data_IF_809128634417
#
_entry.id   IF_809128634417
#
_cell.length_a   1.000
_cell.length_b   1.000
_cell.length_c   1.000
_cell.angle_alpha   90.00
_cell.angle_beta   90.00
_cell.angle_gamma   90.00
#
_symmetry.space_group_name_H-M   'P 1'
#
loop_
_entity.id
_entity.type
_entity.pdbx_description
1 polymer ?
#
# COMPACT_ATOMS: atom_id res chain seq x y z
N UNK A 1 15.31 -4.66 -42.31
CA UNK A 1 14.60 -3.90 -41.67
C UNK A 1 14.73 -3.07 -40.81
N UNK A 2 14.09 -1.62 -41.41
CA UNK A 2 14.55 -0.41 -40.26
C UNK A 2 13.78 -0.47 -39.25
N UNK A 3 14.15 -0.29 -37.66
CA UNK A 3 13.45 -0.34 -36.95
C UNK A 3 13.34 0.84 -36.53
N UNK A 4 12.16 1.81 -36.68
CA UNK A 4 11.73 2.94 -36.17
C UNK A 4 12.77 3.79 -34.97
N UNK A 5 13.69 4.67 -34.80
CA UNK A 5 14.29 4.91 -33.93
C UNK A 5 13.72 5.99 -33.30
N UNK A 6 13.06 5.99 -32.38
CA UNK A 6 12.88 6.90 -31.20
C UNK A 6 13.60 8.32 -31.71
N UNK A 7 12.98 9.65 -32.30
CA UNK A 7 14.17 10.87 -32.58
C UNK A 7 14.49 11.27 -31.68
N UNK A 8 15.61 11.52 -31.34
CA UNK A 8 16.67 11.98 -29.88
C UNK A 8 16.71 13.53 -30.53
N UNK A 9 15.88 14.09 -29.06
CA UNK A 9 16.65 15.95 -29.47
C UNK A 9 17.77 16.52 -28.61
N UNK A 10 18.45 16.78 -29.36
CA UNK A 10 19.50 17.07 -29.13
C UNK A 10 19.19 18.13 -27.88
N UNK A 11 20.26 18.06 -26.35
CA UNK A 11 19.89 18.97 -25.00
C UNK A 11 18.54 18.74 -24.53
N UNK A 12 17.52 17.93 -25.08
CA UNK A 12 16.54 17.44 -24.16
C UNK A 12 17.16 17.10 -22.52
N UNK A 13 17.03 17.71 -21.63
CA UNK A 13 17.23 17.72 -20.27
C UNK A 13 15.74 17.02 -19.42
N UNK A 14 14.96 17.06 -19.47
CA UNK A 14 13.72 16.54 -19.09
C UNK A 14 13.21 15.62 -19.23
N UNK A 15 13.20 15.05 -17.52
CA UNK A 15 13.01 13.58 -17.32
C UNK A 15 11.42 13.06 -17.63
N UNK A 16 11.20 11.76 -17.76
CA UNK A 16 9.51 11.00 -18.01
C UNK A 16 8.68 11.87 -16.84
N UNK A 17 7.32 12.38 -16.69
CA UNK A 17 6.39 12.50 -15.65
C UNK A 17 5.86 10.87 -15.50
N UNK A 18 5.67 10.93 -14.24
CA UNK A 18 5.06 9.67 -13.63
C UNK A 18 4.03 10.09 -12.91
N UNK A 19 2.93 9.66 -13.45
CA UNK A 19 1.55 10.40 -12.89
C UNK A 19 0.68 9.07 -12.34
N UNK A 20 -0.56 10.09 -11.25
CA UNK A 20 -1.88 8.76 -11.18
C UNK A 20 -1.48 8.87 -9.41
N UNK A 21 -0.09 8.55 -8.80
CA UNK A 21 0.40 8.84 -7.57
C UNK A 21 1.64 9.54 -7.24
N UNK A 22 1.53 9.37 -5.92
CA UNK A 22 2.72 10.29 -5.20
C UNK A 22 3.56 8.87 -4.84
N UNK A 23 5.06 9.92 -5.40
CA UNK A 23 6.20 9.19 -4.83
C UNK A 23 6.14 8.51 -3.17
N UNK A 24 6.68 7.28 -2.97
CA UNK A 24 6.39 6.65 -1.47
C UNK A 24 4.85 6.44 -0.90
N UNK A 25 4.07 6.99 -2.00
CA UNK A 25 2.54 6.45 -1.08
C UNK A 25 2.54 5.57 -0.61
N UNK A 26 1.42 5.18 0.08
CA UNK A 26 0.88 3.82 0.93
C UNK A 26 -0.43 4.20 0.55
N UNK A 27 -0.93 3.40 -0.08
CA UNK A 27 -2.65 3.17 -0.47
C UNK A 27 -3.13 1.89 -0.61
N UNK A 28 -4.41 1.75 0.08
CA UNK A 28 -5.35 0.52 -0.40
C UNK A 28 -6.29 0.45 -1.64
N UNK A 29 -6.53 1.27 -2.47
CA UNK A 29 -6.86 1.46 -3.63
C UNK A 29 -5.82 1.43 -4.68
N UNK A 30 -6.40 0.44 -5.63
CA UNK A 30 -5.98 0.55 -6.98
C UNK A 30 -5.19 1.83 -7.98
N UNK A 31 -4.29 1.56 -8.20
CA UNK A 31 -3.54 3.20 -8.91
C UNK A 31 -3.73 2.83 -10.26
N UNK A 32 -4.08 4.05 -11.20
CA UNK A 32 -3.94 3.93 -12.66
C UNK A 32 -2.39 5.34 -12.16
N UNK A 33 -1.75 4.48 -13.39
CA UNK A 33 -0.64 5.09 -13.59
C UNK A 33 -0.06 5.65 -15.24
N UNK A 34 0.35 7.27 -15.62
CA UNK A 34 0.69 7.31 -16.55
C UNK A 34 1.87 7.86 -16.66
N UNK A 35 2.85 7.37 -17.73
CA UNK A 35 4.21 7.95 -18.56
C UNK A 35 3.77 8.65 -19.49
N UNK A 36 4.74 10.29 -19.18
CA UNK A 36 4.53 10.84 -20.39
C UNK A 36 5.48 11.14 -20.41
N UNK A 37 6.23 12.19 -21.39
CA UNK A 37 7.61 13.29 -21.36
C UNK A 37 7.20 14.23 -23.05
N UNK A 38 7.84 14.95 -23.00
CA UNK A 38 8.19 15.99 -24.09
C UNK A 38 8.49 15.64 -25.34
N UNK A 39 9.60 14.42 -25.67
CA UNK A 39 9.75 13.66 -26.76
C UNK A 39 8.99 12.67 -26.90
N UNK A 40 9.40 11.54 -26.25
CA UNK A 40 9.16 10.22 -26.32
C UNK A 40 10.11 9.64 -24.98
N UNK A 41 8.72 8.51 -24.65
CA UNK A 41 9.21 7.33 -23.62
C UNK A 41 9.86 5.76 -24.12
N UNK A 42 10.97 5.95 -23.71
CA UNK A 42 11.72 4.81 -24.55
C UNK A 42 11.35 3.58 -23.69
N UNK A 43 11.27 3.55 -22.59
CA UNK A 43 11.14 2.16 -21.43
C UNK A 43 10.64 2.68 -20.03
N UNK A 44 9.50 1.63 -19.95
CA UNK A 44 8.92 1.57 -18.50
C UNK A 44 9.48 0.21 -17.82
N UNK A 45 9.45 0.67 -16.47
CA UNK A 45 10.36 -0.93 -15.67
C UNK A 45 8.92 -0.35 -14.58
N UNK A 46 8.68 -2.17 -14.01
CA UNK A 46 7.66 -1.89 -13.24
C UNK A 46 8.39 -2.94 -12.38
N UNK A 47 9.37 -2.88 -11.15
CA UNK A 47 10.51 -3.96 -10.55
C UNK A 47 11.19 -4.43 -11.08
N UNK A 48 11.61 -3.64 -12.23
CA UNK A 48 13.09 -4.07 -13.27
C UNK A 48 12.34 -4.98 -13.82
N UNK A 49 10.89 -5.17 -14.15
CA UNK A 49 10.58 -5.86 -15.52
C UNK A 49 9.74 -4.71 -16.73
N UNK A 50 10.29 -5.12 -18.07
CA UNK A 50 10.12 -4.08 -19.03
C UNK A 50 8.36 -4.21 -19.11
N UNK A 51 8.03 -3.27 -19.74
CA UNK A 51 6.29 -3.39 -20.09
C UNK A 51 6.33 -1.96 -20.92
N UNK A 52 5.71 -2.64 -22.36
CA UNK A 52 5.31 -1.75 -23.58
C UNK A 52 3.91 -0.66 -23.71
N UNK A 53 4.14 -0.44 -21.99
CA UNK A 53 2.64 0.80 -22.02
C UNK A 53 3.02 1.30 -21.67
N UNK A 54 1.92 2.63 -21.78
CA UNK A 54 2.13 4.39 -21.36
C UNK A 54 1.23 4.90 -19.84
N UNK A 55 0.40 3.57 -20.10
CA UNK A 55 -1.02 3.52 -19.03
C UNK A 55 -1.10 2.07 -18.37
N UNK A 56 -1.00 1.92 -17.56
CA UNK A 56 -1.38 0.77 -16.98
C UNK A 56 -2.37 0.72 -15.11
N UNK A 57 -2.54 -0.36 -14.91
CA UNK A 57 -3.07 0.09 -13.41
C UNK A 57 -2.52 -1.49 -12.38
N UNK A 58 -1.96 -0.66 -11.38
CA UNK A 58 -1.59 -1.34 -10.02
C UNK A 58 -2.65 -1.69 -9.14
N UNK A 59 -3.04 -3.00 -8.95
CA UNK A 59 -4.20 -3.19 -8.22
C UNK A 59 -3.55 -4.37 -6.94
N UNK A 60 -2.64 -5.09 -7.35
CA UNK A 60 -2.33 -6.60 -6.23
C UNK A 60 -1.50 -5.36 -5.12
N UNK A 61 -1.92 -5.93 -3.76
CA UNK A 61 -1.34 -5.70 -2.85
C UNK A 61 0.44 -5.91 -3.14
N UNK A 62 1.27 -4.43 -2.37
CA UNK A 62 2.77 -5.05 -2.84
C UNK A 62 3.33 -3.90 -3.17
N UNK A 63 5.08 -3.59 -3.14
CA UNK A 63 5.37 -2.85 -3.25
C UNK A 63 6.19 -2.56 -4.93
N UNK A 64 5.92 -1.09 -5.33
CA UNK A 64 6.03 -1.07 -6.65
C UNK A 64 6.94 -0.13 -6.99
N UNK A 65 8.09 0.02 -7.88
CA UNK A 65 9.04 0.96 -8.51
C UNK A 65 9.20 0.77 -9.98
N UNK A 66 8.82 1.94 -9.94
CA UNK A 66 8.32 2.40 -11.62
C UNK A 66 9.60 3.38 -12.61
N UNK A 67 10.24 2.90 -12.96
CA UNK A 67 11.23 3.27 -13.69
C UNK A 67 10.62 4.06 -15.31
N UNK A 68 10.97 5.23 -15.73
CA UNK A 68 10.53 5.32 -17.01
C UNK A 68 11.81 6.39 -17.49
N UNK A 69 12.43 5.19 -18.48
CA UNK A 69 13.53 6.36 -19.12
C UNK A 69 13.33 7.10 -20.55
N UNK A 70 13.07 8.31 -21.00
CA UNK A 70 13.47 8.83 -22.43
C UNK A 70 14.24 8.53 -23.46
N UNK A 71 13.87 8.88 -24.81
CA UNK A 71 14.63 8.61 -25.94
C UNK A 71 16.41 9.17 -25.74
N UNK A 72 16.29 10.32 -24.71
CA UNK A 72 17.92 10.96 -24.38
C UNK A 72 18.41 10.26 -23.23
N UNK A 73 17.90 9.41 -22.57
CA UNK A 73 18.51 8.65 -21.35
C UNK A 73 18.05 9.69 -20.37
N UNK A 74 17.27 10.09 -20.20
CA UNK A 74 16.87 10.99 -19.10
C UNK A 74 15.81 9.77 -18.28
N UNK A 75 15.96 9.76 -16.80
CA UNK A 75 15.03 8.87 -16.10
C UNK A 75 14.43 9.65 -15.24
N UNK A 76 13.18 9.14 -14.88
CA UNK A 76 12.55 9.13 -13.65
C UNK A 76 11.98 8.05 -12.66
N UNK A 77 11.77 7.87 -11.94
CA UNK A 77 11.21 6.68 -10.68
C UNK A 77 10.61 6.87 -9.94
N UNK A 78 9.80 5.91 -9.44
CA UNK A 78 8.35 6.71 -8.85
C UNK A 78 8.22 5.14 -7.72
N UNK A 79 8.14 5.17 -6.27
CA UNK A 79 7.37 4.22 -5.52
C UNK A 79 6.40 4.30 -4.82
N UNK A 80 5.61 3.16 -5.12
CA UNK A 80 4.48 2.88 -4.27
C UNK A 80 4.56 1.51 -3.93
N UNK A 81 3.39 2.02 -2.56
CA UNK A 81 2.68 0.42 -2.18
C UNK A 81 1.63 0.47 -1.70
N UNK A 82 0.86 -0.39 -2.43
CA UNK A 82 -0.54 -0.64 -1.95
C UNK A 82 -0.63 -1.87 -1.35
N UNK A 83 -1.81 -1.68 -0.54
CA UNK A 83 -2.05 -2.57 0.62
C UNK A 83 -3.28 -2.59 0.91
N UNK A 84 -4.25 -3.93 0.23
CA UNK A 84 -5.66 -3.98 0.81
C UNK A 84 -5.82 -5.04 1.76
N UNK A 85 -5.25 -5.48 2.23
CA UNK A 85 -4.94 -6.55 3.43
C UNK A 85 -5.47 -5.59 4.69
N UNK A 86 -6.13 -5.93 5.15
CA UNK A 86 -6.98 -5.64 6.20
C UNK A 86 -5.62 -6.46 7.95
N UNK A 87 -5.66 -5.58 8.97
CA UNK A 87 -4.64 -5.75 9.86
C UNK A 87 -5.36 -7.29 10.84
N UNK A 88 -4.71 -8.26 10.86
CA UNK A 88 -4.82 -9.34 11.71
C UNK A 88 -4.76 -9.27 12.92
N UNK A 89 -5.99 -10.05 13.35
CA UNK A 89 -5.83 -10.48 15.23
C UNK A 89 -5.65 -11.87 15.73
N UNK A 90 -4.61 -12.38 16.58
CA UNK A 90 -4.58 -13.54 16.96
C UNK A 90 -4.70 -13.67 18.50
N UNK A 91 -5.19 -14.53 18.75
CA UNK A 91 -5.59 -14.97 20.52
C UNK A 91 -6.84 -14.50 20.51
N UNK A 92 -7.37 -14.23 19.92
CA UNK A 92 -9.38 -14.21 20.34
C UNK A 92 -10.00 -14.23 18.80
N UNK A 93 -11.51 -14.78 18.96
CA UNK A 93 -11.58 -14.98 17.83
C UNK A 93 -13.01 -14.39 17.80
N UNK A 94 -13.61 -13.96 17.35
CA UNK A 94 -15.08 -12.93 16.93
C UNK A 94 -16.46 -14.30 17.24
N UNK A 95 -16.64 -13.66 18.74
CA UNK A 95 -17.81 -14.49 18.99
C UNK A 95 -17.67 -15.44 20.36
N UNK A 96 -16.26 -15.03 20.57
CA UNK A 96 -15.88 -16.21 21.76
C UNK A 96 -15.79 -15.58 22.85
N UNK A 97 -16.61 -16.53 24.07
CA UNK A 97 -16.42 -16.03 25.69
C UNK A 97 -14.80 -16.43 25.70
N UNK A 98 -14.29 -15.45 26.80
CA UNK A 98 -13.25 -15.98 27.72
C UNK A 98 -13.36 -15.56 28.95
N UNK A 99 -12.53 -16.29 29.78
CA UNK A 99 -12.79 -16.45 31.32
C UNK A 99 -11.35 -15.28 31.73
N UNK A 100 -11.96 -14.08 32.72
CA UNK A 100 -10.74 -13.45 33.22
C UNK A 100 -10.29 -12.46 32.31
N UNK A 101 -9.82 -12.74 31.52
CA UNK A 101 -8.91 -11.86 30.62
C UNK A 101 -9.00 -12.10 28.92
N UNK A 102 -8.54 -11.28 28.06
CA UNK A 102 -8.61 -11.68 26.75
C UNK A 102 -7.40 -11.44 26.38
N UNK A 103 -6.50 -12.09 25.99
CA UNK A 103 -4.90 -11.55 25.18
C UNK A 103 -4.93 -11.37 23.51
N UNK A 104 -4.98 -10.40 23.23
CA UNK A 104 -5.04 -9.97 21.47
C UNK A 104 -3.42 -9.69 20.82
N UNK A 105 -2.80 -10.22 19.91
CA UNK A 105 -2.05 -9.79 19.17
C UNK A 105 -2.30 -9.22 18.13
N UNK A 106 -2.01 -7.76 17.38
CA UNK A 106 -2.39 -7.41 16.11
C UNK A 106 -1.27 -6.88 15.49
N UNK A 107 -1.32 -7.37 14.07
CA UNK A 107 -0.20 -7.32 13.05
C UNK A 107 -1.10 -7.14 11.79
N UNK A 108 -0.06 -6.22 10.92
CA UNK A 108 -0.41 -5.84 9.67
C UNK A 108 1.31 -6.00 9.47
N UNK A 109 1.18 -6.04 7.96
CA UNK A 109 2.31 -5.68 6.82
C UNK A 109 2.95 -4.54 6.82
N UNK A 110 2.54 -3.27 6.80
CA UNK A 110 2.64 -2.06 6.46
C UNK A 110 3.11 -1.27 7.69
N UNK A 111 2.26 -1.88 8.98
CA UNK A 111 2.02 -1.37 10.62
C UNK A 111 0.49 -0.89 10.44
N UNK A 112 0.11 -1.18 11.69
CA UNK A 112 -0.94 -0.53 12.75
C UNK A 112 -0.51 0.81 12.91
N UNK A 113 -1.74 1.52 12.23
CA UNK A 113 -1.85 2.83 12.46
C UNK A 113 -2.64 3.43 13.90
N UNK A 114 -3.56 2.90 14.47
CA UNK A 114 -4.50 2.81 15.59
C UNK A 114 -5.33 1.73 16.17
N UNK A 115 -5.98 1.80 17.34
CA UNK A 115 -6.48 0.61 17.69
C UNK A 115 -7.82 1.07 18.38
N UNK A 116 -8.78 0.91 18.36
CA UNK A 116 -9.98 1.39 19.29
C UNK A 116 -10.58 0.29 19.99
N UNK A 117 -10.95 0.34 21.34
CA UNK A 117 -11.04 -0.79 21.92
C UNK A 117 -12.38 -0.25 23.00
N UNK A 118 -13.63 -0.80 22.67
CA UNK A 118 -15.08 0.09 22.93
C UNK A 118 -15.07 1.26 23.02
N UNK A 119 -15.17 1.79 21.68
CA UNK A 119 -15.26 2.76 20.71
C UNK A 119 -14.34 4.05 21.35
N UNK A 120 -13.13 3.74 22.23
CA UNK A 120 -11.69 4.67 22.60
C UNK A 120 -10.79 4.41 21.64
N UNK A 121 -10.30 5.38 20.99
CA UNK A 121 -9.24 4.92 20.37
C UNK A 121 -7.99 5.51 20.69
N UNK A 122 -6.71 3.99 20.66
CA UNK A 122 -5.60 4.26 20.99
C UNK A 122 -4.63 4.10 20.47
N UNK A 123 -3.27 4.29 20.94
CA UNK A 123 -1.96 4.28 20.05
C UNK A 123 -1.84 2.74 19.52
N UNK A 124 -1.32 2.54 18.35
CA UNK A 124 -0.68 1.43 17.96
C UNK A 124 0.55 -0.07 19.04
N UNK A 125 -0.72 -1.03 18.81
CA UNK A 125 0.20 -1.81 20.45
C UNK A 125 -0.11 -3.35 19.44
N UNK A 126 1.40 -3.85 19.76
CA UNK A 126 1.42 -5.35 19.01
C UNK A 126 0.48 -6.07 19.47
N UNK A 127 0.47 -6.33 21.07
CA UNK A 127 -0.08 -7.06 22.35
C UNK A 127 -1.15 -6.48 23.02
N UNK A 128 -2.69 -6.57 23.33
CA UNK A 128 -3.32 -6.00 24.28
C UNK A 128 -3.98 -7.19 24.86
N UNK A 129 -3.92 -6.44 25.97
CA UNK A 129 -4.44 -7.27 27.52
C UNK A 129 -6.29 -6.73 27.86
N UNK A 130 -7.17 -7.12 27.70
CA UNK A 130 -8.63 -6.75 27.80
C UNK A 130 -9.07 -7.63 29.17
N UNK A 131 -9.60 -7.12 30.00
CA UNK A 131 -9.83 -7.51 31.15
C UNK A 131 -11.54 -7.03 31.63
N UNK A 132 -11.70 -5.79 31.17
CA UNK A 132 -13.53 -5.32 30.81
C UNK A 132 -14.39 -6.42 30.99
N UNK A 133 -15.04 -6.67 31.82
CA UNK A 133 -16.27 -7.95 31.71
C UNK A 133 -17.58 -7.32 31.07
N UNK A 134 -17.62 -8.57 30.18
CA UNK A 134 -19.07 -7.97 29.31
C UNK A 134 -18.80 -8.15 27.61
N UNK A 135 -19.31 -7.72 26.70
CA UNK A 135 -18.95 -7.51 25.50
C UNK A 135 -17.65 -6.60 25.08
N UNK A 136 -16.80 -7.08 24.60
CA UNK A 136 -15.96 -6.15 23.97
C UNK A 136 -15.59 -5.75 22.27
N UNK A 137 -15.55 -4.95 22.09
CA UNK A 137 -15.07 -4.60 20.52
C UNK A 137 -13.64 -4.22 20.70
N UNK A 138 -12.63 -4.36 20.06
CA UNK A 138 -11.75 -3.84 19.24
C UNK A 138 -11.89 -4.09 17.64
N UNK A 139 -11.45 -2.48 17.12
CA UNK A 139 -10.77 -2.10 15.68
C UNK A 139 -9.45 -1.99 15.97
N UNK A 140 -8.65 -2.79 14.31
CA UNK A 140 -7.50 -1.99 14.37
C UNK A 140 -7.70 -1.29 13.11
N UNK A 141 -6.71 -0.67 12.70
CA UNK A 141 -6.61 -0.13 11.27
C UNK A 141 -5.12 0.18 10.92
N UNK A 142 -4.81 -0.47 9.88
CA UNK A 142 -3.34 -0.06 9.52
C UNK A 142 -3.36 1.55 8.87
N UNK A 143 -1.91 1.68 7.94
CA UNK A 143 -1.32 2.57 7.83
C UNK A 143 -2.07 3.28 5.91
N UNK A 144 -2.45 2.11 5.62
CA UNK A 144 -3.02 2.45 4.74
C UNK A 144 -4.69 2.50 4.17
N UNK A 145 -5.15 2.40 5.56
CA UNK A 145 -6.65 2.53 6.32
C UNK A 145 -7.64 1.45 5.56
N UNK A 146 -7.08 0.31 5.85
CA UNK A 146 -7.53 -0.69 5.65
C UNK A 146 -8.17 -0.96 7.10
N UNK A 147 -9.07 -1.96 7.74
CA UNK A 147 -9.74 -1.91 9.42
C UNK A 147 -10.25 -3.40 9.23
N UNK A 148 -10.07 -4.09 10.11
CA UNK A 148 -10.39 -5.20 10.88
C UNK A 148 -10.86 -5.11 12.41
N UNK A 149 -12.32 -5.48 12.72
CA UNK A 149 -13.19 -6.00 13.63
C UNK A 149 -12.82 -6.95 14.18
N UNK A 150 -12.92 -7.04 15.66
CA UNK A 150 -13.06 -8.54 16.47
C UNK A 150 -13.88 -7.85 17.76
N UNK A 151 -14.65 -8.39 17.96
CA UNK A 151 -15.82 -8.69 19.17
C UNK A 151 -15.79 -10.63 19.97
N UNK A 152 -15.88 -10.00 21.34
CA UNK A 152 -15.96 -11.35 22.06
C UNK A 152 -16.47 -10.76 23.75
N UNK A 153 -16.38 -11.58 24.46
CA UNK A 153 -17.00 -11.30 25.54
C UNK A 153 -16.40 -12.25 26.82
N UNK A 154 -16.09 -11.20 28.29
CA UNK A 154 -15.35 -11.59 28.92
C UNK A 154 -16.01 -12.18 30.12
N UNK A 155 -16.05 -13.15 31.04
CA UNK A 155 -16.90 -13.37 32.09
C UNK A 155 -16.16 -13.59 32.97
#
# INVERSE_FOLDING_TARGET
MYKRQTPIISGDKETPKIQGVRNNALTKKAVLVKVTDNVSVKEVTINGKRFNVSQFKLAKSGRYTIKAVDANGNASVLKVTIDAKAPVFKGVRHGKVYRGKATLKVSDANGIRYIKVNGKKQKARKKLVIRKKGKNTVIACDKAGNQSKVVFTIK
#
